data_IF_219482645903
#
_entry.id   IF_219482645903
#
_cell.length_a   1.000
_cell.length_b   1.000
_cell.length_c   1.000
_cell.angle_alpha   90.00
_cell.angle_beta   90.00
_cell.angle_gamma   90.00
#
_symmetry.space_group_name_H-M   'P 1'
#
loop_
_entity.id
_entity.type
_entity.pdbx_description
1 polymer ?
#
# COMPACT_ATOMS: atom_id res chain seq x y z
N UNK A 1 -26.41 -29.66 -1.55
CA UNK A 1 -27.68 -29.02 -1.45
C UNK A 1 -26.40 -27.30 -1.18
N UNK A 2 -26.75 -26.49 -2.55
CA UNK A 2 -25.80 -25.35 -2.58
C UNK A 2 -26.38 -24.52 -1.95
N UNK A 3 -25.07 -23.71 -1.19
CA UNK A 3 -25.76 -22.66 -0.23
C UNK A 3 -26.39 -21.11 -0.72
N UNK A 4 -26.13 -20.97 -2.20
CA UNK A 4 -27.72 -20.18 -2.61
C UNK A 4 -28.62 -20.69 -2.02
N UNK A 5 -29.26 -21.99 -2.31
CA UNK A 5 -30.35 -21.82 -1.94
C UNK A 5 -31.15 -22.21 -0.65
N UNK A 6 -29.77 -22.45 0.63
CA UNK A 6 -30.15 -22.32 1.89
C UNK A 6 -30.45 -21.29 2.38
N UNK A 7 -29.57 -19.67 2.05
CA UNK A 7 -29.90 -18.78 1.63
C UNK A 7 -31.80 -18.04 1.62
N UNK A 8 -31.49 -18.64 0.40
CA UNK A 8 -32.66 -18.69 -0.09
C UNK A 8 -33.68 -18.91 0.75
N UNK A 9 -33.65 -19.93 1.63
CA UNK A 9 -34.93 -20.66 2.04
C UNK A 9 -34.50 -20.24 3.66
N UNK A 10 -33.87 -19.41 4.27
CA UNK A 10 -33.59 -19.08 5.53
C UNK A 10 -34.14 -17.54 4.97
N UNK A 11 -33.68 -16.16 4.25
CA UNK A 11 -34.96 -15.25 3.97
C UNK A 11 -36.17 -15.29 3.74
N UNK A 12 -36.70 -16.42 2.75
CA UNK A 12 -37.96 -16.40 3.00
C UNK A 12 -38.81 -17.24 4.69
N UNK A 13 -37.97 -17.99 5.04
CA UNK A 13 -38.86 -18.18 6.28
C UNK A 13 -38.63 -16.28 7.50
N UNK A 14 -37.57 -15.98 7.39
CA UNK A 14 -37.58 -14.87 8.09
C UNK A 14 -38.53 -13.93 7.65
N UNK A 15 -39.03 -13.83 6.49
CA UNK A 15 -39.90 -12.99 5.66
C UNK A 15 -41.51 -13.32 6.41
N UNK A 16 -41.65 -14.88 6.60
CA UNK A 16 -42.67 -15.42 7.35
C UNK A 16 -42.89 -14.83 8.68
N UNK A 17 -41.51 -14.88 9.52
CA UNK A 17 -41.90 -14.73 11.14
C UNK A 17 -42.90 -13.58 11.34
N UNK A 18 -43.57 -13.93 12.46
CA UNK A 18 -44.24 -12.88 12.65
C UNK A 18 -43.63 -11.56 13.38
N UNK A 19 -42.33 -11.67 13.73
CA UNK A 19 -40.94 -10.60 13.99
C UNK A 19 -41.42 -9.71 12.98
N UNK A 20 -40.54 -9.97 11.82
CA UNK A 20 -39.98 -9.40 10.61
C UNK A 20 -41.31 -8.66 10.48
N UNK A 21 -42.70 -9.76 10.10
CA UNK A 21 -44.05 -8.59 10.01
C UNK A 21 -44.47 -7.38 10.76
N UNK A 22 -44.20 -7.42 11.59
CA UNK A 22 -44.93 -6.60 12.51
C UNK A 22 -43.99 -5.46 12.33
N UNK A 23 -42.66 -5.52 12.14
CA UNK A 23 -41.33 -4.37 11.39
C UNK A 23 -41.61 -3.70 10.04
N UNK A 24 -41.82 -4.76 9.21
CA UNK A 24 -42.09 -4.56 7.58
C UNK A 24 -43.53 -5.19 7.44
N UNK A 25 -44.48 -4.33 7.97
CA UNK A 25 -46.04 -4.79 7.67
C UNK A 25 -46.22 -4.79 6.07
N UNK A 26 -45.38 -4.42 5.41
CA UNK A 26 -45.76 -3.72 3.76
C UNK A 26 -45.20 -5.40 3.18
N UNK A 27 -44.16 -6.32 3.53
CA UNK A 27 -43.30 -6.70 2.98
C UNK A 27 -44.00 -8.61 3.06
N UNK A 28 -44.47 -8.77 2.03
CA UNK A 28 -44.98 -10.06 2.20
C UNK A 28 -44.62 -11.29 0.83
N UNK A 29 -44.84 -12.49 1.06
CA UNK A 29 -43.82 -13.18 -0.24
C UNK A 29 -45.80 -13.69 -1.07
N UNK A 30 -45.25 -13.51 -2.47
CA UNK A 30 -46.06 -13.40 -3.37
C UNK A 30 -46.85 -15.47 -2.87
N UNK A 31 -47.95 -15.53 -3.55
CA UNK A 31 -48.16 -17.00 -2.81
C UNK A 31 -48.00 -17.79 -4.22
N UNK A 32 -47.91 -17.33 -4.98
CA UNK A 32 -47.73 -18.39 -6.48
C UNK A 32 -46.26 -18.08 -7.09
N UNK A 33 -45.33 -17.42 -6.43
CA UNK A 33 -44.06 -17.44 -6.64
C UNK A 33 -42.78 -17.70 -4.83
N UNK A 34 -42.91 -18.41 -4.63
CA UNK A 34 -42.24 -19.27 -2.96
C UNK A 34 -41.25 -20.38 -3.49
N UNK A 35 -40.66 -20.52 -4.73
CA UNK A 35 -39.95 -21.80 -5.21
C UNK A 35 -38.34 -21.17 -3.96
N UNK A 36 -37.74 -22.53 -3.88
CA UNK A 36 -36.39 -22.01 -3.01
C UNK A 36 -35.48 -21.54 -4.39
N UNK A 37 -35.93 -21.99 -5.65
CA UNK A 37 -35.07 -21.77 -6.78
C UNK A 37 -35.30 -20.25 -7.09
N UNK A 38 -36.09 -19.46 -6.53
CA UNK A 38 -36.74 -18.06 -6.59
C UNK A 38 -37.94 -17.86 -6.27
N UNK A 39 -38.48 -17.08 -5.63
CA UNK A 39 -39.60 -16.08 -5.31
C UNK A 39 -39.38 -14.51 -4.62
N UNK A 40 -40.78 -14.33 -4.99
CA UNK A 40 -40.85 -12.85 -5.33
C UNK A 40 -41.67 -12.65 -3.75
N UNK A 41 -42.16 -11.00 -3.94
CA UNK A 41 -42.99 -10.22 -2.51
C UNK A 41 -43.94 -10.03 -3.55
N UNK A 42 -44.88 -9.21 -2.94
CA UNK A 42 -46.24 -9.09 -3.24
C UNK A 42 -45.85 -8.07 -3.83
N UNK A 43 -44.63 -7.00 -3.80
CA UNK A 43 -44.66 -5.92 -4.47
C UNK A 43 -43.41 -5.79 -5.77
N UNK A 44 -43.37 -7.01 -5.99
CA UNK A 44 -42.40 -6.88 -7.10
C UNK A 44 -41.30 -7.31 -6.86
N UNK A 45 -40.75 -7.06 -5.77
CA UNK A 45 -39.54 -7.53 -5.15
C UNK A 45 -39.29 -9.23 -5.50
N UNK A 46 -37.54 -9.65 -5.16
CA UNK A 46 -37.69 -10.54 -5.35
C UNK A 46 -36.60 -11.43 -5.14
N UNK A 47 -35.93 -12.91 -5.14
CA UNK A 47 -34.75 -13.00 -4.84
C UNK A 47 -34.59 -14.88 -5.86
N UNK A 48 -33.29 -14.09 -5.79
CA UNK A 48 -32.45 -15.56 -6.94
C UNK A 48 -31.47 -15.87 -6.84
N UNK A 49 -31.48 -17.21 -6.19
CA UNK A 49 -30.11 -17.89 -5.91
C UNK A 49 -29.72 -18.19 -7.01
N UNK A 50 -28.34 -18.01 -7.20
CA UNK A 50 -27.66 -18.91 -8.04
C UNK A 50 -25.87 -19.02 -7.31
N UNK A 51 -25.30 -20.63 -8.20
CA UNK A 51 -24.01 -20.56 -8.48
C UNK A 51 -23.47 -19.48 -9.30
N UNK A 52 -21.70 -19.43 -9.32
CA UNK A 52 -20.74 -18.82 -10.07
C UNK A 52 -21.14 -19.71 -11.10
N UNK A 53 -21.14 -19.39 -12.67
CA UNK A 53 -21.38 -19.86 -13.69
C UNK A 53 -22.98 -20.31 -14.53
N UNK A 54 -23.84 -19.93 -12.86
CA UNK A 54 -25.14 -20.46 -12.63
C UNK A 54 -26.03 -19.58 -14.15
N UNK A 55 -27.38 -20.03 -14.43
CA UNK A 55 -27.92 -19.00 -15.18
C UNK A 55 -28.83 -18.26 -14.51
N UNK A 56 -28.37 -16.91 -14.46
CA UNK A 56 -29.12 -15.90 -14.57
C UNK A 56 -29.45 -15.04 -15.62
N UNK A 57 -29.50 -15.76 -16.21
CA UNK A 57 -30.22 -15.29 -17.84
C UNK A 57 -31.65 -14.49 -17.77
N UNK A 58 -32.03 -12.98 -18.25
CA UNK A 58 -32.95 -12.60 -18.40
C UNK A 58 -33.43 -12.48 -17.11
N UNK A 59 -32.62 -11.95 -16.25
CA UNK A 59 -33.60 -11.45 -14.36
C UNK A 59 -32.35 -10.11 -14.31
N UNK A 60 -32.88 -8.92 -14.23
CA UNK A 60 -32.83 -8.22 -13.29
C UNK A 60 -32.27 -7.97 -12.27
N UNK A 61 -31.30 -7.14 -11.85
CA UNK A 61 -30.97 -6.87 -10.16
C UNK A 61 -31.09 -5.68 -9.70
N UNK A 62 -31.32 -5.20 -9.05
CA UNK A 62 -31.05 -3.61 -7.83
C UNK A 62 -29.93 -4.30 -7.11
N UNK A 63 -29.81 -5.55 -6.23
CA UNK A 63 -28.84 -5.80 -5.62
C UNK A 63 -28.23 -7.18 -5.90
N UNK A 64 -27.15 -7.03 -6.79
CA UNK A 64 -26.27 -7.99 -6.92
C UNK A 64 -25.41 -8.80 -5.60
N UNK A 65 -25.60 -9.89 -5.18
CA UNK A 65 -24.72 -10.18 -3.71
C UNK A 65 -23.63 -11.58 -4.36
N UNK A 66 -22.55 -11.02 -4.16
CA UNK A 66 -21.96 -12.35 -4.66
C UNK A 66 -20.78 -12.95 -3.45
N UNK A 67 -21.38 -13.79 -2.68
CA UNK A 67 -20.82 -14.53 -1.31
C UNK A 67 -19.71 -15.58 -1.64
N UNK A 68 -18.31 -15.70 -1.35
CA UNK A 68 -17.40 -16.65 -1.25
C UNK A 68 -17.19 -17.22 -3.10
N UNK A 69 -17.35 -16.61 -4.13
CA UNK A 69 -17.04 -16.80 -5.65
C UNK A 69 -15.87 -17.91 -5.67
N UNK A 70 -14.94 -18.31 -4.84
CA UNK A 70 -13.69 -19.46 -4.77
C UNK A 70 -14.47 -20.24 -3.67
N UNK A 71 -14.43 -21.47 -3.69
CA UNK A 71 -14.55 -22.55 -2.53
C UNK A 71 -13.97 -22.56 -1.18
N UNK A 72 -12.14 -22.70 -2.26
CA UNK A 72 -11.34 -23.30 -1.05
C UNK A 72 -9.88 -22.61 -1.95
N UNK A 73 -8.97 -22.68 -1.27
CA UNK A 73 -7.14 -22.52 -1.89
C UNK A 73 -7.30 -23.19 -3.03
N UNK A 74 -7.21 -24.63 -3.77
CA UNK A 74 -7.41 -24.97 -4.81
C UNK A 74 -7.96 -24.01 -6.05
N UNK A 75 -8.90 -23.75 -5.64
CA UNK A 75 -9.77 -22.83 -6.55
C UNK A 75 -9.56 -21.96 -7.06
N UNK A 76 -8.70 -21.13 -5.97
CA UNK A 76 -8.11 -19.85 -6.05
C UNK A 76 -7.20 -19.80 -6.65
N UNK A 77 -6.53 -20.82 -6.67
CA UNK A 77 -4.64 -21.12 -6.87
C UNK A 77 -5.05 -21.46 -8.63
N UNK A 78 -6.04 -21.71 -8.78
CA UNK A 78 -6.10 -22.10 -10.47
C UNK A 78 -6.04 -21.06 -11.18
N UNK A 79 -5.45 -20.75 -12.00
CA UNK A 79 -5.38 -19.38 -13.03
C UNK A 79 -7.25 -19.52 -14.10
N UNK A 80 -7.31 -20.60 -14.12
CA UNK A 80 -8.42 -20.98 -15.19
C UNK A 80 -9.69 -21.04 -14.55
N UNK A 81 -9.63 -20.89 -13.17
CA UNK A 81 -11.19 -21.24 -12.48
C UNK A 81 -10.93 -19.38 -12.51
N UNK A 82 -9.80 -18.53 -11.72
CA UNK A 82 -9.61 -17.07 -11.67
C UNK A 82 -10.46 -16.49 -12.96
N UNK A 83 -9.92 -16.59 -14.22
CA UNK A 83 -10.29 -16.36 -15.31
C UNK A 83 -11.92 -16.65 -15.91
N UNK A 84 -12.17 -17.55 -15.10
CA UNK A 84 -13.93 -18.03 -15.43
C UNK A 84 -14.75 -17.52 -14.69
N UNK A 85 -13.86 -17.15 -13.25
CA UNK A 85 -14.88 -16.33 -12.41
C UNK A 85 -14.89 -14.98 -12.88
N UNK A 86 -13.85 -14.39 -13.18
CA UNK A 86 -13.71 -13.06 -13.79
C UNK A 86 -14.06 -12.57 -15.34
N UNK A 87 -14.33 -13.49 -16.23
CA UNK A 87 -15.61 -13.83 -17.46
C UNK A 87 -16.52 -13.37 -16.60
N UNK A 88 -17.48 -14.76 -15.81
CA UNK A 88 -18.54 -14.54 -15.47
C UNK A 88 -19.28 -13.12 -14.78
N UNK A 89 -18.23 -12.28 -14.21
CA UNK A 89 -18.66 -11.80 -13.45
C UNK A 89 -18.47 -10.36 -14.26
N UNK A 90 -17.72 -9.85 -15.45
CA UNK A 90 -18.23 -9.32 -16.47
C UNK A 90 -19.18 -9.10 -17.41
N UNK A 91 -19.39 -11.17 -18.35
CA UNK A 91 -20.16 -10.70 -19.15
C UNK A 91 -21.79 -11.15 -18.69
N UNK A 92 -21.37 -11.49 -17.71
CA UNK A 92 -22.77 -12.35 -17.05
C UNK A 92 -23.63 -11.76 -16.15
N UNK A 93 -22.71 -11.64 -14.70
CA UNK A 93 -23.26 -10.46 -13.64
C UNK A 93 -23.82 -9.47 -13.14
N UNK A 94 -22.61 -8.82 -13.90
CA UNK A 94 -22.44 -7.05 -14.04
C UNK A 94 -22.88 -6.76 -14.96
N UNK A 95 -23.78 -7.04 -15.99
CA UNK A 95 -25.06 -7.08 -17.11
C UNK A 95 -26.00 -7.05 -16.42
N UNK A 96 -26.35 -7.89 -15.61
CA UNK A 96 -27.73 -7.41 -14.73
C UNK A 96 -28.07 -6.56 -13.92
N UNK A 97 -26.98 -5.70 -13.53
CA UNK A 97 -27.46 -4.50 -12.78
C UNK A 97 -28.73 -3.66 -13.52
N UNK A 98 -29.57 -3.58 -13.07
CA UNK A 98 -30.55 -2.53 -13.15
C UNK A 98 -30.26 -0.71 -12.76
N UNK A 99 -30.49 0.02 -13.76
CA UNK A 99 -29.68 1.34 -13.39
C UNK A 99 -30.01 1.43 -11.80
N UNK A 100 -28.91 2.25 -11.42
CA UNK A 100 -28.46 2.21 -9.83
C UNK A 100 -28.56 1.48 -8.93
N UNK A 101 -28.42 0.05 -9.34
CA UNK A 101 -28.23 -1.05 -8.76
C UNK A 101 -26.82 -1.10 -8.32
N UNK A 102 -26.56 -1.75 -7.21
CA UNK A 102 -25.31 -2.34 -6.29
C UNK A 102 -24.82 -3.51 -6.65
N UNK A 103 -23.18 -3.40 -6.25
CA UNK A 103 -22.82 -4.68 -6.18
C UNK A 103 -21.81 -5.27 -4.74
N UNK A 104 -22.38 -6.40 -4.42
CA UNK A 104 -22.09 -6.41 -2.59
C UNK A 104 -21.00 -7.64 -2.80
N UNK A 105 -19.48 -7.89 -2.92
CA UNK A 105 -18.82 -8.98 -2.63
C UNK A 105 -18.28 -9.21 -1.13
N UNK A 106 -19.11 -10.36 -0.99
CA UNK A 106 -18.63 -10.89 0.69
C UNK A 106 -17.59 -11.64 0.31
N UNK A 107 -16.17 -12.25 0.53
CA UNK A 107 -15.46 -13.05 0.31
C UNK A 107 -14.47 -12.87 1.93
N UNK A 108 -13.62 -14.42 1.46
CA UNK A 108 -12.50 -14.68 1.97
C UNK A 108 -11.49 -14.52 1.20
N UNK A 109 -10.02 -13.62 1.57
CA UNK A 109 -9.01 -13.22 0.03
C UNK A 109 -8.45 -14.68 0.55
N UNK A 110 -8.61 -15.68 -0.76
CA UNK A 110 -7.54 -16.61 -1.27
C UNK A 110 -6.80 -16.18 -1.42
N UNK A 111 -6.57 -15.35 -2.70
CA UNK A 111 -5.68 -15.47 -3.64
C UNK A 111 -5.51 -13.63 -3.77
N UNK A 112 -4.44 -12.65 -4.23
CA UNK A 112 -4.35 -11.59 -4.47
C UNK A 112 -5.06 -10.95 -6.19
N UNK A 113 -4.45 -12.24 -6.68
CA UNK A 113 -5.86 -12.12 -8.07
C UNK A 113 -7.18 -12.82 -8.23
N UNK A 114 -7.38 -12.59 -6.78
CA UNK A 114 -9.32 -13.05 -7.02
C UNK A 114 -9.75 -12.05 -7.41
N UNK A 115 -11.32 -12.14 -7.50
CA UNK A 115 -12.02 -11.43 -8.15
C UNK A 115 -12.34 -10.07 -7.43
N UNK A 116 -11.91 -10.07 -6.10
CA UNK A 116 -11.65 -8.88 -5.62
C UNK A 116 -10.33 -7.85 -5.61
N UNK A 117 -9.34 -8.80 -5.97
CA UNK A 117 -7.81 -8.72 -5.79
C UNK A 117 -8.22 -7.38 -7.91
N UNK A 118 -8.68 -8.49 -8.25
CA UNK A 118 -9.11 -7.57 -10.14
C UNK A 118 -9.74 -6.29 -9.73
N UNK A 119 -10.74 -6.34 -9.66
CA UNK A 119 -11.84 -5.35 -9.17
C UNK A 119 -10.73 -3.85 -8.37
N UNK A 120 -10.34 -4.20 -7.19
CA UNK A 120 -9.32 -3.07 -6.62
C UNK A 120 -8.03 -2.57 -7.45
N UNK A 121 -7.71 -3.66 -8.58
CA UNK A 121 -6.45 -3.59 -9.17
C UNK A 121 -6.85 -2.87 -10.36
N UNK A 122 -8.07 -3.05 -11.18
CA UNK A 122 -9.11 -2.49 -12.52
C UNK A 122 -9.13 -0.59 -11.66
N UNK A 123 -9.93 -0.24 -10.46
CA UNK A 123 -10.43 0.69 -9.74
C UNK A 123 -8.94 1.60 -9.83
N UNK A 124 -7.67 1.25 -9.08
CA UNK A 124 -6.50 1.82 -8.95
C UNK A 124 -5.71 1.98 -10.32
N UNK A 125 -5.74 1.23 -11.18
CA UNK A 125 -5.45 1.74 -12.33
C UNK A 125 -6.40 3.18 -13.12
N UNK A 126 -7.38 2.55 -13.05
CA UNK A 126 -8.52 3.99 -13.58
C UNK A 126 -7.95 4.81 -13.08
N UNK A 127 -8.09 5.10 -11.48
CA UNK A 127 -7.81 6.23 -10.93
C UNK A 127 -6.64 6.92 -10.85
N UNK A 128 -5.67 6.10 -11.34
CA UNK A 128 -4.35 6.88 -11.66
C UNK A 128 -4.58 7.46 -13.14
N UNK A 129 -5.14 6.73 -13.85
CA UNK A 129 -5.18 7.47 -15.67
C UNK A 129 -6.18 8.84 -15.46
N UNK A 130 -7.41 8.73 -14.24
CA UNK A 130 -7.95 9.86 -14.01
C UNK A 130 -7.62 11.04 -13.46
N UNK A 131 -6.12 10.70 -13.43
CA UNK A 131 -5.52 11.96 -12.92
C UNK A 131 -4.41 12.61 -13.57
N UNK A 132 -4.51 12.10 -14.82
CA UNK A 132 -4.03 12.43 -16.23
C UNK A 132 -5.13 13.41 -17.19
N UNK A 133 -6.07 12.47 -16.84
CA UNK A 133 -7.55 12.35 -17.75
C UNK A 133 -8.76 12.78 -17.08
N UNK A 134 -9.01 14.09 -16.26
CA UNK A 134 -10.31 13.80 -15.30
C UNK A 134 -11.48 13.70 -16.03
N UNK A 135 -12.10 13.50 -17.23
CA UNK A 135 -13.00 13.02 -18.21
C UNK A 135 -13.47 11.51 -17.49
N UNK A 136 -12.25 10.81 -17.32
CA UNK A 136 -12.75 9.25 -17.21
C UNK A 136 -13.08 8.92 -15.47
N UNK A 137 -12.41 9.97 -14.59
CA UNK A 137 -12.75 9.71 -13.37
C UNK A 137 -14.63 9.52 -12.76
N UNK A 138 -15.25 10.33 -14.14
CA UNK A 138 -16.76 9.87 -13.96
C UNK A 138 -17.44 8.66 -14.93
N UNK A 139 -16.68 7.58 -15.00
CA UNK A 139 -17.14 6.73 -15.69
C UNK A 139 -16.29 6.02 -14.58
N UNK A 140 -15.62 5.65 -13.51
CA UNK A 140 -15.07 4.85 -12.65
C UNK A 140 -15.81 4.12 -11.83
N UNK A 141 -15.91 2.87 -11.95
CA UNK A 141 -16.90 1.80 -10.39
C UNK A 141 -15.88 1.96 -9.34
N UNK A 142 -16.62 3.28 -8.45
CA UNK A 142 -15.60 3.37 -7.29
C UNK A 142 -16.00 2.46 -6.33
N UNK A 143 -15.50 1.09 -5.95
CA UNK A 143 -15.36 0.70 -4.91
C UNK A 143 -15.33 0.91 -3.45
N UNK A 144 -15.91 0.83 -2.48
CA UNK A 144 -15.89 0.67 -0.85
C UNK A 144 -15.14 -0.95 -0.60
N UNK A 145 -13.68 -0.35 0.19
CA UNK A 145 -13.33 -1.56 0.58
C UNK A 145 -13.49 -1.64 2.13
N UNK A 146 -14.02 -2.74 3.12
CA UNK A 146 -14.17 -2.83 4.22
C UNK A 146 -13.39 -4.04 4.44
N UNK A 147 -12.14 -3.76 5.42
CA UNK A 147 -11.74 -5.40 5.36
C UNK A 147 -11.36 -5.23 6.64
N UNK A 148 -11.59 -6.72 7.47
CA UNK A 148 -11.63 -6.96 8.97
C UNK A 148 -10.61 -7.76 9.26
N UNK A 149 -9.04 -7.49 9.28
CA UNK A 149 -8.13 -8.62 9.32
C UNK A 149 -8.33 -8.85 11.03
N UNK A 150 -8.14 -9.91 11.11
CA UNK A 150 -8.50 -11.01 12.45
C UNK A 150 -7.61 -10.61 13.45
N UNK A 151 -6.11 -9.61 13.16
CA UNK A 151 -5.37 -9.04 14.22
C UNK A 151 -5.38 -7.67 13.79
N UNK A 152 -5.07 -6.44 14.48
CA UNK A 152 -5.30 -4.99 13.54
C UNK A 152 -4.00 -4.59 13.47
N UNK A 153 -3.66 -4.33 12.34
CA UNK A 153 -2.48 -4.30 11.94
C UNK A 153 -1.59 -2.78 12.28
N UNK A 154 -3.19 -1.51 12.14
CA UNK A 154 -2.69 -0.42 12.57
C UNK A 154 -4.13 -0.21 14.05
N UNK A 155 -4.00 1.19 13.92
CA UNK A 155 -5.03 2.04 15.24
C UNK A 155 -6.06 2.23 14.48
N UNK A 156 -7.37 1.38 14.65
CA UNK A 156 -8.31 1.64 14.13
C UNK A 156 -9.62 2.23 14.86
N UNK A 157 -10.73 2.55 14.40
CA UNK A 157 -11.46 3.54 15.51
C UNK A 157 -12.42 2.69 16.67
N UNK A 158 -12.14 1.38 16.94
CA UNK A 158 -12.34 0.55 17.50
C UNK A 158 -11.84 -0.73 18.12
N UNK A 159 -10.41 -0.41 17.73
CA UNK A 159 -9.48 -0.83 18.00
C UNK A 159 -7.93 -0.68 18.28
N UNK A 160 -7.12 -0.61 18.69
CA UNK A 160 -5.92 -0.83 18.59
C UNK A 160 -4.75 -1.62 18.26
N UNK A 161 -3.76 -1.47 17.32
CA UNK A 161 -2.84 -2.14 16.50
C UNK A 161 -2.53 -3.32 17.38
N UNK A 162 -2.73 -4.71 17.07
CA UNK A 162 -2.05 -5.97 18.19
C UNK A 162 -3.65 -6.69 19.00
N UNK A 163 -4.57 -6.15 18.48
CA UNK A 163 -6.17 -6.33 19.10
C UNK A 163 -7.23 -7.40 17.91
N UNK A 164 -7.41 -8.75 18.71
CA UNK A 164 -8.35 -9.41 17.73
C UNK A 164 -9.48 -8.80 17.46
N UNK A 165 -10.07 -9.02 16.06
CA UNK A 165 -11.08 -8.91 15.68
C UNK A 165 -12.46 -8.72 16.64
N UNK A 166 -12.21 -10.71 17.11
CA UNK A 166 -13.10 -10.64 18.15
C UNK A 166 -12.90 -11.57 19.40
N UNK A 167 -12.45 -10.97 20.62
CA UNK A 167 -11.79 -11.26 21.15
C UNK A 167 -12.33 -12.14 22.27
N UNK A 168 -13.99 -12.59 21.91
CA UNK A 168 -15.05 -13.33 22.88
C UNK A 168 -14.47 -14.66 22.25
N UNK A 169 -14.72 -14.24 21.13
CA UNK A 169 -14.79 -15.72 20.21
C UNK A 169 -13.33 -16.29 19.42
N UNK A 170 -12.44 -15.37 19.58
CA UNK A 170 -11.01 -15.80 18.90
C UNK A 170 -10.01 -14.88 19.60
N UNK A 171 -9.61 -15.25 21.25
CA UNK A 171 -8.84 -14.32 22.00
C UNK A 171 -7.77 -14.45 21.08
N UNK A 172 -6.81 -13.59 21.48
CA UNK A 172 -5.23 -13.26 20.57
C UNK A 172 -4.35 -14.05 21.28
N UNK A 173 -4.60 -15.16 22.23
CA UNK A 173 -3.32 -16.29 21.84
C UNK A 173 -3.76 -17.61 21.23
N UNK A 174 -5.54 -17.44 21.14
CA UNK A 174 -5.75 -18.55 20.29
C UNK A 174 -5.12 -18.09 18.62
N UNK A 175 -5.24 -17.00 18.13
CA UNK A 175 -5.16 -16.46 16.94
C UNK A 175 -3.56 -16.49 16.46
N UNK A 176 -2.77 -16.47 17.82
CA UNK A 176 -1.12 -17.04 17.80
C UNK A 176 -1.05 -18.48 17.42
N UNK A 177 -1.94 -19.30 18.07
CA UNK A 177 -1.51 -20.41 17.66
C UNK A 177 -2.07 -20.95 16.62
N UNK A 178 -3.25 -20.32 16.07
CA UNK A 178 -3.88 -20.58 14.44
C UNK A 178 -2.76 -20.02 13.60
N UNK A 179 -1.79 -18.79 13.71
CA UNK A 179 -0.43 -18.21 12.40
C UNK A 179 0.11 -19.68 13.21
N UNK A 180 1.22 -19.81 14.13
CA UNK A 180 2.01 -20.73 14.19
C UNK A 180 1.48 -21.94 13.15
N UNK A 181 0.40 -22.47 13.10
CA UNK A 181 0.01 -23.65 12.50
C UNK A 181 -0.14 -23.79 10.97
N UNK A 182 -0.76 -22.19 10.61
CA UNK A 182 -0.86 -22.44 9.49
C UNK A 182 0.24 -21.69 8.33
N UNK A 183 0.61 -21.95 7.36
CA UNK A 183 1.47 -21.48 6.17
C UNK A 183 1.79 -19.66 6.10
N UNK A 184 2.17 -19.21 6.49
CA UNK A 184 2.40 -17.70 6.52
C UNK A 184 1.17 -17.17 4.82
N UNK A 185 1.06 -17.42 4.09
CA UNK A 185 0.69 -17.51 2.67
C UNK A 185 -0.97 -17.51 2.99
N UNK A 186 -1.67 -18.44 4.09
CA UNK A 186 -2.94 -18.96 4.54
C UNK A 186 -3.27 -17.94 5.39
N UNK A 187 -2.32 -17.70 6.21
CA UNK A 187 -2.64 -16.75 7.95
C UNK A 187 -2.26 -15.36 7.20
N UNK A 188 -1.86 -15.04 6.00
CA UNK A 188 -1.57 -13.37 5.40
C UNK A 188 -3.23 -13.39 4.92
N UNK A 189 -3.47 -14.34 4.20
CA UNK A 189 -4.79 -14.24 3.37
C UNK A 189 -5.74 -14.30 4.01
N UNK A 190 -6.13 -15.54 4.77
CA UNK A 190 -7.51 -15.81 5.37
C UNK A 190 -7.89 -14.84 6.53
N UNK A 191 -6.90 -15.22 7.12
CA UNK A 191 -6.89 -14.21 8.39
C UNK A 191 -6.52 -12.51 8.58
N UNK A 192 -5.53 -12.13 7.80
CA UNK A 192 -5.33 -10.67 7.62
C UNK A 192 -5.99 -10.18 6.16
N UNK A 193 -6.59 -10.93 5.76
CA UNK A 193 -7.38 -10.57 4.53
C UNK A 193 -6.47 -9.47 3.28
N UNK A 194 -5.21 -10.29 3.45
CA UNK A 194 -3.95 -9.58 2.76
C UNK A 194 -3.24 -10.96 1.76
N UNK A 195 -3.65 -11.53 0.64
CA UNK A 195 -3.23 -12.54 -0.02
C UNK A 195 -2.12 -12.05 -0.83
N UNK A 196 -0.73 -13.00 -0.64
CA UNK A 196 0.56 -12.39 -1.36
C UNK A 196 0.83 -13.26 -2.15
N UNK A 197 1.03 -13.08 -3.87
CA UNK A 197 1.70 -13.87 -4.62
C UNK A 197 3.13 -15.09 -4.16
N UNK A 198 2.48 -16.24 -4.51
CA UNK A 198 3.31 -17.73 -3.73
C UNK A 198 4.84 -16.79 -4.37
N UNK A 199 5.12 -16.59 -5.79
CA UNK A 199 6.14 -15.94 -6.46
C UNK A 199 5.84 -14.29 -7.08
N UNK A 200 6.91 -13.30 -6.99
CA UNK A 200 7.11 -12.07 -6.72
C UNK A 200 7.33 -11.88 -8.90
N UNK A 201 6.54 -11.47 -9.50
CA UNK A 201 6.57 -11.12 -10.50
C UNK A 201 7.87 -10.32 -11.29
N UNK A 202 8.27 -9.11 -10.29
CA UNK A 202 9.49 -7.92 -9.86
C UNK A 202 10.08 -8.25 -9.44
N UNK A 203 9.63 -8.77 -8.18
CA UNK A 203 10.62 -9.00 -7.07
C UNK A 203 10.12 -10.38 -6.60
N UNK A 204 11.39 -11.36 -6.91
CA UNK A 204 10.93 -12.75 -6.31
C UNK A 204 11.51 -13.19 -4.55
N UNK A 205 11.05 -13.81 -4.08
CA UNK A 205 11.24 -14.53 -3.08
C UNK A 205 12.89 -14.77 -2.96
N UNK A 206 13.30 -15.49 -3.65
CA UNK A 206 15.08 -16.02 -3.96
C UNK A 206 15.98 -14.87 -3.81
N UNK A 207 15.60 -13.46 -4.19
CA UNK A 207 16.19 -12.11 -3.94
C UNK A 207 16.31 -11.49 -2.63
N UNK A 208 15.20 -12.28 -1.49
CA UNK A 208 14.91 -11.15 -0.55
C UNK A 208 16.23 -12.19 0.45
N UNK A 209 16.92 -11.54 0.80
CA UNK A 209 18.12 -11.90 1.92
C UNK A 209 17.64 -11.31 3.51
N UNK A 210 18.00 -12.19 4.17
CA UNK A 210 17.54 -12.52 5.78
C UNK A 210 18.46 -12.77 6.58
N UNK A 211 18.99 -11.01 7.16
CA UNK A 211 19.84 -11.68 8.19
C UNK A 211 20.26 -11.11 9.49
N UNK A 212 20.69 -11.24 10.53
CA UNK A 212 20.95 -10.34 11.75
C UNK A 212 21.74 -9.07 11.57
N UNK A 213 21.00 -7.93 12.31
CA UNK A 213 21.25 -6.50 11.70
C UNK A 213 22.62 -6.16 12.13
N UNK A 214 23.92 -5.67 12.13
CA UNK A 214 25.13 -5.05 12.21
C UNK A 214 24.84 -3.87 13.73
N UNK A 215 25.58 -3.95 14.15
CA UNK A 215 25.93 -2.55 15.39
C UNK A 215 25.42 -1.40 14.06
N UNK A 216 24.98 -0.84 13.70
CA UNK A 216 24.70 0.30 13.14
C UNK A 216 25.02 0.99 13.52
N UNK A 217 25.41 1.69 14.55
CA UNK A 217 25.82 2.90 15.33
C UNK A 217 27.52 3.61 14.84
N UNK A 218 28.02 2.21 14.08
CA UNK A 218 29.40 2.55 13.64
C UNK A 218 29.73 2.46 12.25
N UNK A 219 28.27 2.26 11.79
CA UNK A 219 28.09 2.22 10.34
C UNK A 219 27.70 3.56 10.00
N UNK A 220 28.02 3.90 8.27
CA UNK A 220 27.36 4.90 7.53
C UNK A 220 25.67 4.97 7.60
N UNK A 221 24.81 5.22 7.71
CA UNK A 221 23.37 5.49 7.76
C UNK A 221 22.49 6.63 6.49
N UNK A 222 21.67 6.25 5.90
CA UNK A 222 20.48 6.99 5.38
C UNK A 222 19.01 6.39 5.61
N UNK A 223 18.34 7.35 5.85
CA UNK A 223 16.74 7.62 5.62
C UNK A 223 16.23 7.96 4.32
N UNK A 224 15.32 7.63 3.72
CA UNK A 224 14.65 7.93 2.19
C UNK A 224 13.64 7.92 2.57
N UNK A 225 12.79 9.06 2.22
CA UNK A 225 11.71 9.59 2.47
C UNK A 225 10.51 9.18 1.18
N UNK A 226 9.76 8.58 0.66
CA UNK A 226 8.87 8.39 -0.47
C UNK A 226 7.47 9.26 0.66
N UNK A 227 7.29 10.34 0.01
CA UNK A 227 6.05 11.37 0.46
C UNK A 227 4.93 11.38 0.26
N UNK A 228 4.11 11.25 0.75
CA UNK A 228 1.91 11.36 0.31
C UNK A 228 1.42 12.33 1.65
N UNK A 229 0.90 13.45 1.48
CA UNK A 229 0.40 14.25 1.94
C UNK A 229 -0.71 13.58 2.18
N UNK A 230 -1.86 13.59 3.66
CA UNK A 230 -2.87 13.50 3.70
C UNK A 230 -3.72 12.63 4.48
N UNK A 231 -4.74 12.79 5.07
CA UNK A 231 -5.17 10.91 6.87
C UNK A 231 -6.32 10.51 5.88
N UNK A 232 -6.71 10.75 4.73
CA UNK A 232 -7.85 9.85 4.10
C UNK A 232 -7.65 9.04 3.93
N UNK A 233 -8.37 7.87 4.15
CA UNK A 233 -8.33 6.10 3.80
C UNK A 233 -7.69 5.85 1.77
N UNK A 234 -8.24 6.74 0.91
CA UNK A 234 -7.88 7.15 0.14
C UNK A 234 -6.75 7.88 -0.50
N UNK A 235 -5.74 7.96 0.54
CA UNK A 235 -4.15 8.43 -0.04
C UNK A 235 -3.23 7.74 0.43
N UNK A 236 -2.31 7.98 -0.80
CA UNK A 236 -0.96 7.24 -0.46
C UNK A 236 -0.61 7.23 1.16
N UNK A 237 0.47 6.14 1.31
CA UNK A 237 1.25 6.02 2.87
C UNK A 237 2.60 7.53 2.18
N UNK A 238 2.60 7.71 3.29
CA UNK A 238 4.23 8.17 3.38
C UNK A 238 4.85 7.11 4.27
N UNK A 239 6.35 7.24 3.53
CA UNK A 239 7.14 6.10 4.08
C UNK A 239 8.35 6.43 4.32
N UNK A 240 9.11 5.98 5.31
CA UNK A 240 10.57 6.26 5.88
C UNK A 240 11.35 5.33 6.19
N UNK A 241 11.97 5.08 4.63
CA UNK A 241 13.12 3.78 5.20
C UNK A 241 14.84 4.25 5.62
N UNK A 242 15.15 3.26 6.60
CA UNK A 242 16.49 3.77 7.53
C UNK A 242 17.20 2.50 6.98
N UNK A 243 18.36 2.69 6.37
CA UNK A 243 19.47 2.02 6.19
C UNK A 243 20.64 2.21 6.43
N UNK A 244 21.64 1.06 6.89
CA UNK A 244 23.23 1.45 7.08
C UNK A 244 23.96 0.49 5.80
N UNK A 245 25.26 0.87 5.90
CA UNK A 245 25.87 0.20 5.07
C UNK A 245 27.16 -0.33 5.29
N UNK A 246 27.83 -1.51 5.11
CA UNK A 246 28.96 -2.12 5.91
C UNK A 246 29.91 -1.94 4.77
N UNK A 247 31.03 -2.35 5.18
CA UNK A 247 32.66 -2.02 4.34
C UNK A 247 32.62 -2.89 2.92
N UNK A 248 31.51 -4.18 3.17
CA UNK A 248 31.26 -5.01 1.49
C UNK A 248 30.53 -4.18 0.83
N UNK A 249 29.79 -2.93 0.96
CA UNK A 249 28.72 -2.24 0.34
C UNK A 249 26.96 -2.62 0.53
N UNK A 250 27.27 -3.80 1.58
CA UNK A 250 25.56 -4.79 1.66
C UNK A 250 24.99 -3.60 2.68
N UNK A 251 23.51 -3.00 1.91
CA UNK A 251 22.80 -2.19 2.52
C UNK A 251 21.50 -3.02 3.31
N UNK A 252 22.10 -2.98 4.99
CA UNK A 252 21.06 -3.41 5.72
C UNK A 252 20.00 -2.38 6.20
N UNK A 253 18.48 -2.72 6.21
CA UNK A 253 17.44 -2.44 6.30
C UNK A 253 16.94 -2.20 7.64
N UNK A 254 17.34 -1.19 8.47
CA UNK A 254 17.34 -1.17 9.65
C UNK A 254 15.76 -0.75 10.21
N UNK A 255 14.96 -0.18 9.81
CA UNK A 255 13.32 0.25 10.30
C UNK A 255 12.76 0.96 8.94
N UNK A 256 11.31 0.19 8.85
CA UNK A 256 10.71 1.22 7.87
C UNK A 256 9.43 1.34 8.71
N UNK A 257 9.15 2.48 8.47
CA UNK A 257 8.23 3.11 8.97
C UNK A 257 6.68 3.36 8.32
N UNK A 258 5.68 3.20 8.23
CA UNK A 258 4.76 4.11 7.16
C UNK A 258 3.14 4.08 7.90
N UNK A 259 2.96 5.41 7.38
CA UNK A 259 1.54 5.81 7.75
C UNK A 259 1.05 6.99 6.98
N UNK A 260 0.23 7.29 7.09
CA UNK A 260 -0.59 8.53 6.45
C UNK A 260 -0.58 9.68 7.52
N UNK A 261 0.04 10.57 7.20
CA UNK A 261 0.62 11.72 7.69
C UNK A 261 0.29 13.07 7.25
N UNK A 262 -0.33 14.52 8.53
CA UNK A 262 0.12 15.74 7.75
C UNK A 262 1.25 15.74 7.27
N UNK A 263 1.41 17.19 6.89
CA UNK A 263 2.54 17.97 6.70
C UNK A 263 3.55 18.15 8.16
N UNK A 264 3.08 18.51 9.44
CA UNK A 264 3.71 18.80 10.75
C UNK A 264 4.18 16.82 11.41
N UNK A 265 3.13 15.73 11.23
CA UNK A 265 3.60 14.42 11.73
C UNK A 265 4.53 13.82 10.39
N UNK A 266 4.41 14.38 9.09
CA UNK A 266 5.66 13.88 8.54
C UNK A 266 7.23 14.58 8.67
N UNK A 267 7.24 15.85 9.03
CA UNK A 267 8.23 16.62 10.00
C UNK A 267 9.05 16.00 10.93
N UNK A 268 8.10 15.55 12.13
CA UNK A 268 8.32 14.96 13.51
C UNK A 268 8.59 13.87 13.27
N UNK A 269 8.02 12.79 12.23
CA UNK A 269 8.58 11.30 11.90
C UNK A 269 10.15 11.35 11.38
N UNK A 270 10.15 12.33 10.67
CA UNK A 270 11.51 12.37 9.85
C UNK A 270 12.49 12.82 10.82
N UNK A 271 12.63 13.91 12.01
CA UNK A 271 13.46 14.21 13.20
C UNK A 271 13.58 13.19 14.12
N UNK A 272 12.66 12.37 14.30
CA UNK A 272 12.75 11.29 15.03
C UNK A 272 13.45 10.40 14.82
N UNK A 273 13.32 9.79 13.25
CA UNK A 273 14.06 8.74 12.58
C UNK A 273 15.96 9.32 12.83
N UNK A 274 15.90 10.93 12.50
CA UNK A 274 17.10 11.37 12.33
C UNK A 274 18.35 11.18 13.82
N UNK A 275 17.26 11.55 14.79
CA UNK A 275 17.73 11.78 15.87
C UNK A 275 17.50 10.15 16.89
N UNK A 276 16.56 9.28 16.32
CA UNK A 276 17.30 7.81 17.29
C UNK A 276 18.31 7.27 16.48
N UNK A 277 18.89 7.45 15.19
CA UNK A 277 19.85 6.78 14.48
C UNK A 277 21.13 7.86 13.98
N UNK A 278 20.70 8.90 15.03
CA UNK A 278 22.53 9.49 15.28
C UNK A 278 22.99 8.73 16.35
N UNK A 279 23.99 9.47 15.87
CA UNK A 279 25.35 8.56 16.79
C UNK A 279 26.87 9.12 16.97
N UNK A 280 27.90 9.21 17.98
CA UNK A 280 28.97 10.12 17.66
C UNK A 280 29.25 9.48 17.06
N UNK A 281 29.27 8.22 16.19
CA UNK A 281 29.87 7.85 15.01
C UNK A 281 29.02 7.87 13.54
N UNK A 282 28.40 8.01 13.90
CA UNK A 282 26.87 8.02 12.24
C UNK A 282 25.86 9.24 12.71
N UNK A 283 26.07 9.82 11.36
CA UNK A 283 25.10 10.46 11.25
C UNK A 283 24.29 10.72 10.01
N UNK A 284 23.03 10.57 10.17
CA UNK A 284 22.42 9.94 8.98
C UNK A 284 22.20 11.35 7.42
N UNK A 285 22.27 10.81 6.46
CA UNK A 285 21.43 11.22 5.33
C UNK A 285 20.24 11.29 4.90
N UNK A 286 19.58 12.23 4.75
CA UNK A 286 18.04 12.32 4.76
C UNK A 286 18.46 12.39 3.14
N UNK A 287 17.00 11.33 2.34
CA UNK A 287 17.02 11.51 1.03
C UNK A 287 15.46 12.06 0.78
N UNK A 288 15.24 12.54 0.02
CA UNK A 288 13.39 12.89 -0.29
C UNK A 288 13.66 13.54 -1.87
N UNK A 289 13.04 12.48 -2.02
CA UNK A 289 12.28 13.25 -3.26
C UNK A 289 11.76 14.62 -3.51
N UNK A 290 12.62 15.56 -4.95
CA UNK A 290 12.52 16.64 -5.04
C UNK A 290 10.92 16.69 -6.16
N UNK A 291 10.06 17.68 -5.20
CA UNK A 291 8.82 18.10 -5.89
C UNK A 291 8.00 19.01 -4.71
N UNK A 292 6.58 19.11 -5.10
CA UNK A 292 5.64 19.85 -4.82
C UNK A 292 5.53 19.85 -3.40
N UNK A 293 5.58 18.55 -3.07
CA UNK A 293 5.16 17.91 -1.32
C UNK A 293 6.51 17.93 -0.28
N UNK A 294 7.80 18.09 -0.97
CA UNK A 294 8.82 18.69 -0.55
C UNK A 294 8.83 20.16 0.33
N UNK A 295 8.62 20.89 -1.14
CA UNK A 295 8.82 22.32 -1.17
C UNK A 295 7.64 22.65 -0.19
N UNK A 296 6.36 21.73 -0.21
CA UNK A 296 5.72 22.40 1.35
C UNK A 296 5.81 21.77 2.51
N UNK A 297 6.88 21.28 2.76
CA UNK A 297 7.12 20.95 4.33
C UNK A 297 8.49 21.46 4.88
N UNK A 298 8.76 21.77 3.69
CA UNK A 298 10.16 22.88 3.85
C UNK A 298 10.28 23.89 4.95
N UNK A 299 9.24 24.80 4.97
CA UNK A 299 9.40 25.45 5.85
C UNK A 299 9.00 25.33 7.29
N UNK A 300 8.05 24.61 6.85
CA UNK A 300 8.13 23.75 8.93
C UNK A 300 9.42 23.11 9.27
N UNK A 301 9.88 21.94 8.14
CA UNK A 301 11.17 21.47 8.47
C UNK A 301 12.15 22.26 8.91
N UNK A 302 12.63 23.16 8.21
CA UNK A 302 13.73 24.29 8.52
C UNK A 302 13.09 24.70 10.20
N UNK A 303 11.97 25.18 10.17
CA UNK A 303 11.41 25.83 12.01
C UNK A 303 11.61 24.34 12.87
N UNK A 304 11.42 23.15 12.88
CA UNK A 304 11.52 22.35 13.92
C UNK A 304 13.01 22.01 13.87
N UNK A 305 13.60 21.98 12.89
CA UNK A 305 15.23 21.67 12.97
C UNK A 305 15.72 22.51 13.89
N UNK A 306 15.89 23.87 13.67
CA UNK A 306 16.12 25.13 14.80
C UNK A 306 15.72 24.59 16.14
N UNK A 307 14.69 24.38 16.18
CA UNK A 307 13.87 23.94 17.31
C UNK A 307 14.50 22.57 18.65
N UNK A 308 14.43 21.93 17.75
CA UNK A 308 15.07 20.94 18.46
C UNK A 308 16.30 20.82 18.33
N UNK A 309 16.78 21.59 17.87
CA UNK A 309 18.96 22.06 17.18
C UNK A 309 19.26 20.48 16.78
N UNK A 310 18.94 19.93 15.74
CA UNK A 310 18.99 18.52 15.19
C UNK A 310 19.54 19.56 13.79
N UNK A 311 20.26 18.93 13.44
CA UNK A 311 20.73 19.14 11.84
C UNK A 311 21.41 18.43 10.79
N UNK A 312 20.46 18.02 10.17
CA UNK A 312 20.54 16.93 9.20
C UNK A 312 21.18 17.20 7.70
N UNK A 313 21.64 16.23 7.06
CA UNK A 313 22.05 16.67 5.69
C UNK A 313 21.25 15.91 5.03
N UNK A 314 20.97 16.91 4.27
CA UNK A 314 20.14 16.24 2.84
C UNK A 314 20.66 15.90 1.89
N UNK A 315 20.28 14.79 1.09
CA UNK A 315 20.82 14.44 -0.29
C UNK A 315 19.64 15.37 -1.42
N UNK A 316 20.43 16.16 -2.12
CA UNK A 316 19.53 17.19 -2.96
C UNK A 316 19.32 16.62 -4.43
N UNK A 317 20.15 15.71 -4.31
CA UNK A 317 20.27 15.11 -5.95
C UNK A 317 18.59 13.96 -6.57
N UNK A 318 18.28 13.72 -5.44
CA UNK A 318 16.79 12.91 -5.78
C UNK A 318 15.77 13.19 -6.56
N UNK A 319 16.09 12.98 -7.88
CA UNK A 319 14.79 13.90 -8.70
C UNK A 319 13.92 12.75 -9.18
N UNK A 320 12.34 13.47 -9.52
CA UNK A 320 11.50 13.06 -9.68
C UNK A 320 11.68 11.94 -10.65
N UNK A 321 11.27 10.61 -10.83
CA UNK A 321 10.93 9.94 -11.60
C UNK A 321 9.76 9.21 -12.15
N UNK A 322 8.93 9.00 -13.07
CA UNK A 322 8.06 9.08 -13.89
C UNK A 322 7.65 7.50 -13.85
N UNK A 323 8.62 7.10 -14.54
CA UNK A 323 8.51 5.60 -14.73
C UNK A 323 8.74 4.65 -12.99
N UNK A 324 7.49 3.70 -13.42
CA UNK A 324 8.04 2.81 -11.61
C UNK A 324 8.42 2.13 -12.29
N UNK A 325 8.79 1.17 -13.18
CA UNK A 325 9.35 -0.35 -13.28
C UNK A 325 11.25 0.56 -13.09
N UNK A 326 11.44 1.50 -13.54
CA UNK A 326 12.53 2.24 -13.84
C UNK A 326 13.10 2.79 -12.85
N UNK A 327 12.05 3.50 -11.83
CA UNK A 327 12.62 3.50 -10.63
C UNK A 327 13.01 2.63 -9.55
N UNK A 328 12.49 1.36 -9.61
CA UNK A 328 12.52 -0.19 -8.82
C UNK A 328 13.80 -0.74 -9.29
N UNK A 329 14.27 -0.40 -10.55
CA UNK A 329 15.12 -1.17 -11.39
C UNK A 329 16.35 -1.09 -10.45
N UNK A 330 17.28 -0.43 -9.69
CA UNK A 330 18.42 0.01 -9.09
C UNK A 330 18.31 -1.43 -7.48
N UNK A 331 16.59 -1.35 -7.18
CA UNK A 331 16.11 -2.08 -6.15
C UNK A 331 16.44 -3.44 -6.04
N UNK A 332 15.55 -3.94 -7.51
CA UNK A 332 15.87 -5.18 -7.93
C UNK A 332 17.48 -5.60 -8.28
N UNK A 333 18.11 -4.35 -8.80
CA UNK A 333 19.63 -5.18 -9.59
C UNK A 333 20.79 -5.47 -8.16
N UNK A 334 20.42 -4.50 -6.54
CA UNK A 334 20.80 -4.65 -5.82
C UNK A 334 20.35 -6.03 -4.82
N UNK A 335 19.30 -6.27 -4.96
CA UNK A 335 18.90 -7.55 -4.15
C UNK A 335 18.65 -8.80 -5.18
N UNK A 336 18.65 -8.90 -6.50
CA UNK A 336 19.41 -9.92 -7.16
C UNK A 336 21.31 -10.23 -7.20
N UNK A 337 21.81 -9.18 -6.45
CA UNK A 337 23.17 -9.84 -6.07
C UNK A 337 23.61 -9.69 -4.61
N UNK A 338 22.14 -9.69 -4.13
CA UNK A 338 22.02 -10.16 -2.28
C UNK A 338 23.23 -8.85 -1.54
N UNK A 339 23.04 -7.84 -2.03
CA UNK A 339 23.25 -6.41 -1.45
C UNK A 339 22.79 -5.99 -0.85
N UNK A 340 21.14 -6.49 -0.61
CA UNK A 340 20.21 -5.67 0.46
C UNK A 340 19.35 -6.79 1.39
N UNK A 341 19.84 -6.14 2.28
CA UNK A 341 19.70 -7.55 3.74
C UNK A 341 18.54 -6.59 4.46
N UNK A 342 17.47 -7.38 4.55
CA UNK A 342 16.62 -7.25 5.55
C UNK A 342 16.49 -8.46 6.64
N UNK A 343 16.54 -7.84 7.90
CA UNK A 343 16.16 -8.39 9.21
C UNK A 343 15.07 -9.36 9.58
N UNK A 344 15.55 -11.18 10.27
CA UNK A 344 14.25 -11.56 10.15
C UNK A 344 13.02 -10.82 10.59
N UNK A 345 12.03 -11.28 9.62
CA UNK A 345 10.43 -10.79 9.82
C UNK A 345 9.78 -11.59 11.82
N UNK A 346 10.46 -12.91 12.37
CA UNK A 346 10.01 -12.72 13.58
C UNK A 346 10.84 -12.38 14.45
N UNK A 347 11.65 -11.73 14.45
CA UNK A 347 12.55 -10.15 15.50
C UNK A 347 12.00 -9.08 14.93
N UNK A 348 11.61 -8.74 13.78
CA UNK A 348 11.38 -7.52 13.45
C UNK A 348 9.68 -7.42 12.30
N UNK A 349 8.92 -7.52 12.98
CA UNK A 349 7.26 -7.45 12.35
C UNK A 349 7.26 -6.75 10.96
N UNK A 350 7.87 -5.50 10.88
CA UNK A 350 7.19 -4.86 9.85
C UNK A 350 7.99 -5.56 8.49
N UNK A 351 8.72 -6.39 8.87
CA UNK A 351 9.47 -7.34 7.47
C UNK A 351 8.60 -7.64 6.92
N UNK A 352 7.22 -8.21 7.30
CA UNK A 352 6.35 -9.00 6.78
C UNK A 352 5.55 -8.09 5.86
N UNK A 353 5.27 -6.74 5.99
CA UNK A 353 4.60 -5.90 5.01
C UNK A 353 5.61 -5.51 3.83
N UNK A 354 7.04 -4.84 4.48
CA UNK A 354 7.93 -4.84 3.14
C UNK A 354 8.05 -6.26 1.86
N UNK A 355 7.96 -7.10 2.45
CA UNK A 355 8.34 -8.43 1.57
C UNK A 355 6.59 -8.46 1.01
N UNK A 356 6.04 -8.19 1.74
CA UNK A 356 4.14 -7.99 0.69
C UNK A 356 3.92 -7.15 -0.48
N UNK A 357 4.75 -5.81 0.22
CA UNK A 357 4.86 -4.83 -1.18
C UNK A 357 5.66 -5.28 -2.07
N UNK A 358 6.78 -5.75 -2.01
CA UNK A 358 8.40 -6.59 -2.87
C UNK A 358 7.09 -6.78 -4.00
N UNK A 359 6.68 -8.62 -3.35
CA UNK A 359 6.08 -9.86 -3.97
C UNK A 359 4.69 -8.76 -4.98
N UNK A 360 4.24 -8.08 -4.46
CA UNK A 360 2.91 -7.55 -5.81
C UNK A 360 3.50 -6.76 -6.48
N UNK A 361 4.57 -5.94 -6.16
CA UNK A 361 5.23 -5.11 -7.02
C UNK A 361 5.14 -5.35 -8.67
N UNK A 362 4.78 -4.95 -9.66
CA UNK A 362 4.70 -3.90 -9.71
C UNK A 362 2.54 -3.34 -9.70
N UNK A 363 2.24 -4.81 -9.70
CA UNK A 363 0.59 -5.11 -9.66
C UNK A 363 0.16 -4.45 -8.19
N UNK A 364 0.25 -4.41 -7.33
CA UNK A 364 0.24 -3.98 -5.73
C UNK A 364 -0.80 -2.38 -5.69
N UNK A 365 -1.75 -2.38 -4.75
CA UNK A 365 -2.54 -1.57 -4.71
C UNK A 365 -1.23 -0.18 -4.05
N UNK A 366 -0.46 -0.52 -3.39
CA UNK A 366 0.73 0.20 -2.74
C UNK A 366 1.95 0.41 -3.49
N UNK A 367 2.94 0.67 -3.66
CA UNK A 367 4.11 0.93 -3.96
C UNK A 367 5.16 1.94 -3.23
N UNK A 368 4.50 2.79 -2.36
CA UNK A 368 5.32 3.65 -1.22
C UNK A 368 6.77 2.95 -0.72
N UNK A 369 6.65 1.79 -0.11
CA UNK A 369 7.81 0.92 0.24
C UNK A 369 8.82 0.99 -0.53
N UNK A 370 8.67 0.34 -1.84
CA UNK A 370 9.06 -0.21 -2.62
C UNK A 370 10.06 1.20 -3.35
N UNK A 371 8.96 2.18 -3.23
CA UNK A 371 9.63 3.63 -3.97
C UNK A 371 10.55 4.36 -2.42
N UNK A 372 10.65 4.44 -0.99
CA UNK A 372 11.19 4.23 -0.43
C UNK A 372 12.45 3.61 -0.52
N UNK A 373 12.54 2.90 -0.35
CA UNK A 373 13.49 1.24 -0.70
C UNK A 373 14.43 1.43 -1.97
N UNK A 374 13.92 2.02 -3.21
CA UNK A 374 14.43 2.49 -4.62
C UNK A 374 15.56 3.56 -4.04
N UNK A 375 14.99 4.46 -2.92
CA UNK A 375 15.59 6.01 -2.72
C UNK A 375 16.65 5.45 -2.14
N UNK A 376 16.80 4.93 -1.06
CA UNK A 376 17.71 4.26 -0.13
C UNK A 376 18.45 3.63 -1.11
N UNK A 377 18.17 3.26 -2.01
CA UNK A 377 19.49 2.28 -2.71
C UNK A 377 19.82 3.24 -3.90
N UNK A 378 19.54 4.38 -4.04
CA UNK A 378 19.98 5.22 -4.83
C UNK A 378 20.78 6.33 -3.93
N UNK A 379 20.56 6.58 -2.76
CA UNK A 379 21.70 7.37 -2.16
C UNK A 379 22.74 6.36 -1.67
N UNK A 380 23.05 4.87 -1.84
CA UNK A 380 23.84 4.42 -0.99
C UNK A 380 25.16 4.98 -0.98
N UNK A 381 25.30 5.14 -2.59
CA UNK A 381 26.73 5.38 -3.21
C UNK A 381 27.21 6.99 -1.83
N UNK A 382 25.98 7.45 -1.57
CA UNK A 382 26.37 9.33 -0.80
C UNK A 382 26.25 8.65 1.12
N UNK A 383 25.56 7.73 1.32
CA UNK A 383 26.12 7.50 2.18
C UNK A 383 26.98 7.39 3.31
N UNK A 384 28.01 7.87 4.56
CA UNK A 384 29.14 7.90 4.59
C UNK A 384 30.13 8.58 4.16
N UNK A 385 29.80 9.32 2.60
CA UNK A 385 30.57 10.11 2.32
C UNK A 385 30.27 11.06 3.42
N UNK A 386 31.39 11.96 4.01
CA UNK A 386 31.45 13.36 4.17
C UNK A 386 30.81 14.50 3.04
N UNK A 387 29.66 15.07 3.50
CA UNK A 387 29.14 15.97 3.20
C UNK A 387 30.34 16.63 3.25
N UNK A 388 30.78 17.33 2.15
CA UNK A 388 32.04 17.67 2.97
C UNK A 388 32.59 18.81 1.94
N UNK A 389 33.20 19.71 2.74
CA UNK A 389 34.42 21.05 2.26
C UNK A 389 34.91 20.97 0.23
N UNK A 390 34.50 19.79 0.01
CA UNK A 390 34.37 19.83 -1.83
C UNK A 390 33.77 20.59 -2.27
N UNK A 391 32.27 20.85 -1.89
CA UNK A 391 31.69 21.52 -2.86
C UNK A 391 31.52 22.96 -2.20
N UNK A 392 31.90 23.11 -0.87
CA UNK A 392 32.02 24.49 -0.25
C UNK A 392 33.54 24.93 -0.48
N UNK A 393 34.53 24.13 -0.71
CA UNK A 393 35.62 25.12 -1.29
C UNK A 393 35.90 25.18 -2.55
N UNK A 394 34.60 23.92 -3.66
CA UNK A 394 34.62 24.79 -5.07
C UNK A 394 34.33 25.86 -5.02
N UNK A 395 33.21 26.49 -4.59
CA UNK A 395 32.39 27.31 -4.73
C UNK A 395 33.41 28.38 -3.29
N UNK A 396 33.79 28.26 -3.10
CA UNK A 396 34.95 29.52 -2.20
C UNK A 396 36.27 29.76 -3.37
N UNK A 397 36.71 28.48 -3.41
CA UNK A 397 37.53 28.85 -4.94
C UNK A 397 37.30 29.35 -6.12
N UNK A 398 35.96 29.13 -6.73
CA UNK A 398 35.65 29.49 -7.42
C UNK A 398 35.40 31.30 -7.65
N UNK A 399 34.53 31.14 -6.53
CA UNK A 399 34.37 33.18 -6.00
C UNK A 399 35.76 33.49 -6.07
N UNK A 400 36.46 32.91 -5.12
CA UNK A 400 37.87 33.72 -4.96
C UNK A 400 38.81 33.85 -6.81
N UNK A 401 38.93 32.92 -7.25
CA UNK A 401 39.23 32.91 -8.75
C UNK A 401 38.38 34.04 -9.45
N UNK A 402 36.80 34.32 -9.24
CA UNK A 402 36.46 35.34 -9.91
C UNK A 402 36.85 36.63 -9.58
N UNK A 403 36.63 36.78 -8.16
CA UNK A 403 36.98 38.10 -7.35
C UNK A 403 38.22 38.75 -7.80
N UNK A 404 39.62 37.61 -7.86
CA UNK A 404 40.59 37.84 -7.91
C UNK A 404 40.81 38.07 -10.16
N UNK A 405 39.77 37.41 -10.40
CA UNK A 405 39.69 38.00 -11.85
C UNK A 405 39.32 39.50 -11.80
N UNK A 406 38.36 39.70 -11.28
CA UNK A 406 37.53 40.55 -11.83
C UNK A 406 38.58 42.13 -10.79
N UNK A 407 39.32 41.81 -9.96
CA UNK A 407 40.31 42.41 -9.33
C UNK A 407 41.29 42.93 -10.07
N UNK A 408 41.95 42.11 -11.27
CA UNK A 408 42.80 42.43 -12.43
C UNK A 408 42.24 42.54 -13.32
N UNK A 409 41.54 42.83 -13.94
CA UNK A 409 40.45 43.28 -15.08
C UNK A 409 40.02 44.37 -14.76
N UNK A 410 39.75 44.74 -13.70
CA UNK A 410 38.70 46.61 -13.14
C UNK A 410 39.49 47.42 -12.78
N UNK A 411 40.89 47.54 -13.35
CA UNK A 411 41.45 48.63 -13.53
C UNK A 411 41.65 49.59 -15.24
N UNK A 412 40.75 48.93 -16.14
CA UNK A 412 40.53 49.81 -16.78
C UNK A 412 38.75 49.46 -17.91
N UNK A 413 38.09 49.96 -17.91
CA UNK A 413 36.66 50.27 -18.85
C UNK A 413 35.37 50.07 -18.38
N UNK A 414 34.74 51.14 -18.18
CA UNK A 414 33.53 51.53 -18.29
C UNK A 414 32.37 50.80 -17.52
N UNK A 415 31.94 51.60 -16.83
CA UNK A 415 30.27 51.81 -15.79
C UNK A 415 29.11 52.12 -16.49
N UNK A 416 29.01 51.05 -17.54
CA UNK A 416 27.92 51.45 -18.38
C UNK A 416 27.04 49.80 -19.05
N UNK A 417 26.94 48.69 -18.29
CA UNK A 417 25.80 47.81 -18.40
C UNK A 417 25.52 47.39 -16.66
N UNK A 418 24.40 48.09 -16.24
CA UNK A 418 23.87 47.12 -14.66
C UNK A 418 22.88 48.12 -14.99
N UNK A 419 21.52 48.14 -15.56
CA UNK A 419 20.38 48.49 -15.60
C UNK A 419 19.76 48.22 -16.19
N UNK A 420 19.43 47.17 -16.80
CA UNK A 420 18.39 46.18 -17.09
C UNK A 420 17.69 44.99 -16.36
#
# INVERSE_FOLDING_TARGET
MSLPLDFSRRVRALIRDKTYRNVFSNTALDPDKQKAEGWNTTRGGGYVPAGVGGSITGRGAHCLIIDDPFKDAEEADSETIREKVWDWFGSTAYTRLAPNGGVLIIQTRWHDDDLSGRLINHMTEALKEAKETPEVEAHIDKWEIVSYPAIATANETHRKKGEALHPQRFPIGRLYKIKRTLQPRHWSALYQQNPVPDEGVYFRKEMMRFETLPDWRTLPVGIAFDLAIGKKQTNDYTVGAVGCIDSSDRLYVLEVVRARWDTYEIVEAMLDLYERYSSKGATPLIGIERGQLELAIRPHLKKRINERKLYPAFDEDLKPMTDKLARARPLQGRMQQGGLVLPPPETHPWVEMVVQELLRFPGGLFDDIVDALAWLVRMAPKIGVPVNKVARNSRLKSWRAELHKYLKTGASGDLTHMAA
#
